data_IF_781999833150
#
_entry.id   IF_781999833150
#
_cell.length_a   1.000
_cell.length_b   1.000
_cell.length_c   1.000
_cell.angle_alpha   90.00
_cell.angle_beta   90.00
_cell.angle_gamma   90.00
#
_symmetry.space_group_name_H-M   'P 1'
#
loop_
_entity.id
_entity.type
_entity.pdbx_description
1 polymer ?
#
# COMPACT_ATOMS: atom_id res chain seq x y z
N UNK A 1 9.66 2.24 1.02
CA UNK A 1 8.26 1.84 0.12
C UNK A 1 9.05 2.00 -1.35
N UNK A 2 8.28 1.29 -2.23
CA UNK A 2 8.76 1.13 -3.88
C UNK A 2 7.81 1.16 -4.39
N UNK A 3 7.64 1.60 -5.93
CA UNK A 3 6.55 1.23 -6.88
C UNK A 3 7.28 0.32 -8.36
N UNK A 4 6.55 -0.53 -8.41
CA UNK A 4 6.68 -0.77 -9.94
C UNK A 4 5.20 -0.58 -10.60
N UNK A 5 5.27 -0.56 -11.86
CA UNK A 5 4.05 -0.85 -12.71
C UNK A 5 2.69 -0.89 -11.84
N UNK A 6 2.42 -1.63 -10.84
CA UNK A 6 1.28 -2.06 -10.74
C UNK A 6 1.55 -2.90 -9.09
N UNK A 7 2.69 -2.75 -8.55
CA UNK A 7 2.55 -2.91 -7.49
C UNK A 7 3.13 -1.92 -6.63
N UNK A 8 2.95 -2.01 -5.24
CA UNK A 8 3.58 -1.33 -4.17
C UNK A 8 4.25 -2.15 -3.19
N UNK A 9 5.98 -1.99 -2.81
CA UNK A 9 6.73 -2.99 -2.12
C UNK A 9 6.86 -2.05 -0.76
N UNK A 10 6.54 -2.57 0.24
CA UNK A 10 6.72 -1.91 1.64
C UNK A 10 7.62 -3.11 2.26
N UNK A 11 8.76 -2.61 2.89
CA UNK A 11 9.80 -3.28 3.68
C UNK A 11 9.71 -3.18 5.67
N UNK A 12 9.14 -4.00 5.70
CA UNK A 12 9.13 -3.84 7.29
C UNK A 12 10.42 -4.33 8.02
N UNK A 13 10.29 -3.63 9.54
CA UNK A 13 11.64 -3.32 10.22
C UNK A 13 11.69 -4.75 10.82
N UNK A 14 11.20 -5.64 10.93
CA UNK A 14 11.59 -7.12 11.36
C UNK A 14 11.92 -7.84 9.94
N UNK A 15 12.21 -7.47 9.03
CA UNK A 15 13.04 -7.94 7.73
C UNK A 15 11.37 -8.51 6.47
N UNK A 16 10.84 -8.53 7.38
CA UNK A 16 9.61 -8.94 5.70
C UNK A 16 9.59 -7.51 4.88
N UNK A 17 9.03 -8.14 3.69
CA UNK A 17 8.69 -7.50 2.81
C UNK A 17 7.50 -8.01 2.23
N UNK A 18 6.75 -6.64 1.93
CA UNK A 18 5.59 -7.15 1.33
C UNK A 18 5.20 -6.66 0.15
N UNK A 19 4.71 -6.91 -1.00
CA UNK A 19 3.61 -6.60 -2.27
C UNK A 19 2.79 -6.66 -2.16
N UNK A 20 2.22 -5.48 -2.30
CA UNK A 20 0.91 -5.13 -2.12
C UNK A 20 0.18 -4.50 -3.90
N UNK A 21 -0.50 -5.21 -4.12
CA UNK A 21 -1.46 -4.16 -5.85
C UNK A 21 -2.18 -3.39 -5.86
N UNK A 22 -1.29 -2.45 -6.53
CA UNK A 22 -1.72 -0.99 -6.51
C UNK A 22 -3.46 -0.57 -6.84
N UNK A 23 -3.70 -1.94 -7.68
CA UNK A 23 -5.34 -1.83 -7.76
C UNK A 23 -6.59 -1.73 -6.39
N UNK A 24 -5.64 -2.29 -5.50
CA UNK A 24 -6.27 -2.36 -3.50
C UNK A 24 -6.23 -0.98 -3.52
N UNK A 25 -5.99 0.23 -4.12
CA UNK A 25 -5.55 1.87 -3.70
C UNK A 25 -5.76 2.62 -4.71
N UNK A 26 -7.44 2.50 -5.56
CA UNK A 26 -7.50 3.49 -6.85
C UNK A 26 -6.94 4.57 -6.79
N UNK A 27 -6.70 5.42 -5.59
CA UNK A 27 -6.23 6.36 -5.78
C UNK A 27 -4.49 6.43 -5.98
N UNK A 28 -4.06 5.25 -5.13
CA UNK A 28 -1.88 5.10 -5.65
C UNK A 28 -2.31 4.91 -6.80
N UNK A 29 -3.23 4.18 -8.12
CA UNK A 29 -3.17 3.62 -9.27
C UNK A 29 -3.32 5.05 -10.32
N UNK A 30 -4.24 5.39 -9.85
CA UNK A 30 -4.84 6.80 -10.79
C UNK A 30 -3.32 8.01 -10.61
N UNK A 31 -2.70 8.05 -9.24
CA UNK A 31 -1.60 8.95 -9.04
C UNK A 31 -0.26 8.92 -9.94
N UNK A 32 0.16 10.05 -10.32
CA UNK A 32 1.08 10.33 -10.96
C UNK A 32 2.62 9.39 -10.50
N UNK A 33 3.73 8.92 -11.09
CA UNK A 33 4.61 8.26 -10.23
C UNK A 33 5.60 9.12 -8.79
N UNK A 34 5.54 10.89 -9.43
CA UNK A 34 5.86 11.98 -8.73
C UNK A 34 5.56 11.99 -7.07
N UNK A 35 4.22 11.73 -7.68
CA UNK A 35 2.98 11.96 -6.49
C UNK A 35 2.64 10.83 -5.47
N UNK A 36 3.45 9.36 -6.14
CA UNK A 36 3.31 8.40 -5.59
C UNK A 36 4.64 8.10 -4.19
N UNK A 37 5.65 8.66 -4.72
CA UNK A 37 7.10 8.89 -3.57
C UNK A 37 6.71 9.79 -2.58
N UNK A 38 5.61 11.07 -3.04
CA UNK A 38 5.68 12.16 -1.83
C UNK A 38 4.95 11.48 -0.43
N UNK A 39 5.28 10.28 0.19
CA UNK A 39 4.27 9.84 1.29
C UNK A 39 5.02 10.02 2.83
N UNK A 40 4.23 9.80 3.93
CA UNK A 40 4.67 10.07 4.99
C UNK A 40 5.03 8.80 5.72
N UNK A 41 5.95 8.31 6.46
CA UNK A 41 6.01 7.14 7.02
C UNK A 41 6.05 7.33 8.72
N UNK A 42 4.80 6.36 9.47
CA UNK A 42 4.58 6.44 10.65
C UNK A 42 4.84 5.55 11.15
N UNK A 43 4.83 4.88 12.75
CA UNK A 43 4.55 3.10 13.38
C UNK A 43 3.50 2.52 13.01
N UNK A 44 2.77 3.10 12.09
CA UNK A 44 1.35 2.87 12.29
C UNK A 44 1.01 2.20 10.84
N UNK A 45 1.83 3.16 9.42
CA UNK A 45 1.30 3.15 8.14
C UNK A 45 2.50 3.69 7.31
N UNK A 46 1.50 4.46 6.17
CA UNK A 46 1.96 5.32 5.35
C UNK A 46 0.74 6.32 4.66
N UNK A 47 1.17 7.53 5.05
CA UNK A 47 0.02 8.70 4.55
C UNK A 47 0.80 9.30 3.00
N UNK A 48 -0.07 9.69 2.58
CA UNK A 48 -0.18 10.38 1.25
C UNK A 48 -1.12 11.26 1.52
N UNK A 49 -0.25 13.06 1.59
CA UNK A 49 -1.42 14.21 1.73
C UNK A 49 -1.90 14.58 0.55
N UNK A 50 -1.32 14.35 -0.48
CA UNK A 50 -2.23 15.14 -1.35
C UNK A 50 -3.09 14.26 -1.91
N UNK A 51 -2.79 13.22 -1.66
CA UNK A 51 -3.46 12.18 -2.61
C UNK A 51 -5.29 11.95 -1.06
N UNK A 52 -4.66 12.28 -0.21
CA UNK A 52 -5.60 11.84 0.91
C UNK A 52 -5.83 10.55 1.29
N UNK A 53 -5.03 9.56 0.87
CA UNK A 53 -4.60 8.43 1.48
C UNK A 53 -4.19 7.89 2.38
N UNK A 54 -4.42 6.92 3.35
CA UNK A 54 -3.85 6.46 4.60
C UNK A 54 -3.58 4.34 4.37
N UNK A 55 -2.53 4.36 4.52
CA UNK A 55 -2.36 2.66 4.52
C UNK A 55 -2.05 2.13 5.53
N UNK A 56 -2.88 1.32 6.40
CA UNK A 56 -2.04 0.65 7.50
C UNK A 56 -1.42 -0.38 7.15
N UNK A 57 -0.31 -0.50 7.94
CA UNK A 57 0.47 -1.95 7.71
C UNK A 57 -0.52 -3.16 7.98
N UNK A 58 -0.81 -2.79 9.56
CA UNK A 58 -1.63 -3.86 10.28
C UNK A 58 -2.64 -4.01 9.02
N UNK A 59 -3.48 -2.93 8.32
CA UNK A 59 -4.26 -3.87 7.01
C UNK A 59 -4.11 -4.69 6.38
N UNK A 60 -2.33 -4.23 5.40
CA UNK A 60 -1.85 -5.00 4.66
C UNK A 60 -1.61 -6.04 5.16
N UNK A 61 -1.26 -6.44 6.34
CA UNK A 61 -0.72 -7.78 6.77
C UNK A 61 -2.19 -8.75 6.81
N UNK A 62 -2.75 -8.42 6.82
CA UNK A 62 -4.50 -8.61 7.39
C UNK A 62 -4.77 -8.89 6.00
N UNK A 63 -4.41 -8.60 4.80
CA UNK A 63 -4.62 -8.98 3.52
C UNK A 63 -6.02 -7.99 3.11
N UNK A 64 -5.22 -6.33 3.90
CA UNK A 64 -7.07 -5.57 3.61
C UNK A 64 -6.40 -4.43 2.86
N UNK A 65 -7.23 -4.43 1.19
CA UNK A 65 -7.07 -2.82 0.86
C UNK A 65 -7.52 -1.95 0.80
N UNK A 66 -8.29 -1.48 -0.02
CA UNK A 66 -9.14 -0.11 0.38
C UNK A 66 -10.71 -0.64 0.42
N UNK A 67 -10.85 -1.47 0.99
CA UNK A 67 -12.16 -1.94 1.76
C UNK A 67 -13.33 -2.56 0.34
N UNK A 68 -12.76 -2.39 -0.79
CA UNK A 68 -13.38 -2.62 -2.04
C UNK A 68 -13.44 -4.40 -2.09
N UNK A 69 -12.60 -4.78 -1.75
CA UNK A 69 -12.26 -6.47 -1.60
C UNK A 69 -12.79 -7.18 -0.08
N UNK A 70 -13.69 -7.52 -0.01
CA UNK A 70 -14.31 -8.45 1.30
C UNK A 70 -13.40 -9.64 1.42
N UNK A 71 -12.75 -10.01 0.69
CA UNK A 71 -12.16 -11.53 0.63
C UNK A 71 -10.20 -11.28 0.33
N UNK A 72 -10.24 -12.95 0.73
CA UNK A 72 -8.42 -13.05 0.62
C UNK A 72 -8.32 -14.28 -0.01
N UNK A 73 -7.47 -14.29 -0.86
CA UNK A 73 -7.32 -15.61 -1.60
C UNK A 73 -6.31 -15.97 -1.20
N UNK A 74 -5.95 -17.21 -0.72
CA UNK A 74 -4.50 -17.62 -0.68
C UNK A 74 -4.15 -18.56 -1.69
N UNK A 75 -3.21 -18.22 -2.36
CA UNK A 75 -2.93 -19.21 -3.12
C UNK A 75 -1.33 -19.78 -2.27
N UNK A 76 -1.53 -21.46 -2.75
CA UNK A 76 -0.42 -22.19 -2.15
C UNK A 76 1.01 -21.46 -2.91
#
# INVERSE_FOLDING_TARGET
VRFDDDSMWVDLDDGRRLAVPLAWFPRLLAASPEQRVQFELSPRGIHWEALDEDVSIEGLLAGHGDRTHGRVVVTA
#
